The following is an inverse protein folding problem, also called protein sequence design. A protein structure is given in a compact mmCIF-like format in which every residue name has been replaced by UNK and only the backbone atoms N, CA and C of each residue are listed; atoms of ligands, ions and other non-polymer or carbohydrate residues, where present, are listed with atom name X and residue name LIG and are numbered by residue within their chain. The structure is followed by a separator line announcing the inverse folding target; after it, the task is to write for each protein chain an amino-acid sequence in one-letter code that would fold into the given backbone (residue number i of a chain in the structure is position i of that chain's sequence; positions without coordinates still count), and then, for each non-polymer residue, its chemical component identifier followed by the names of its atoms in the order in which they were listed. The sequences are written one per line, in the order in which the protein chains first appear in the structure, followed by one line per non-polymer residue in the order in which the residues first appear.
data_IF_066346376791
#
_entry.id   IF_066346376791
#
_cell.length_a   1.000
_cell.length_b   1.000
_cell.length_c   1.000
_cell.angle_alpha   90.00
_cell.angle_beta   90.00
_cell.angle_gamma   90.00
#
_symmetry.space_group_name_H-M   'P 1'
#
loop_
_entity.id
_entity.type
_entity.pdbx_description
1 polymer ?
#
# COMPACT_ATOMS: atom_id res chain seq x y z
N UNK A 1 15.36 25.09 -4.19
CA UNK A 1 15.38 23.79 -3.99
C UNK A 1 16.85 22.84 -4.02
N UNK A 2 16.52 21.66 -3.81
CA UNK A 2 17.54 20.53 -4.10
C UNK A 2 17.28 19.75 -5.25
N UNK A 3 18.28 19.89 -5.86
CA UNK A 3 17.84 19.15 -7.68
C UNK A 3 17.03 18.28 -7.54
N UNK A 4 17.54 16.95 -6.40
CA UNK A 4 16.32 15.96 -6.37
C UNK A 4 15.01 16.16 -6.08
N UNK A 5 14.49 17.32 -5.50
CA UNK A 5 13.07 17.59 -4.97
C UNK A 5 12.48 18.21 -6.66
N UNK A 6 13.67 18.94 -7.32
CA UNK A 6 13.03 19.27 -8.50
C UNK A 6 12.87 18.12 -9.65
N UNK A 7 13.49 17.29 -10.23
CA UNK A 7 13.36 16.00 -10.43
C UNK A 7 11.85 15.79 -9.71
N UNK A 8 11.88 15.03 -8.75
CA UNK A 8 10.70 15.00 -8.28
C UNK A 8 9.66 15.83 -8.62
N UNK A 9 9.31 16.45 -8.55
CA UNK A 9 8.31 17.59 -9.28
C UNK A 9 7.98 17.91 -10.34
N UNK A 10 8.67 17.36 -11.57
CA UNK A 10 9.18 17.27 -12.46
C UNK A 10 8.18 16.16 -12.72
N UNK A 11 8.66 14.82 -12.18
CA UNK A 11 7.97 13.46 -12.32
C UNK A 11 6.45 13.42 -11.74
N UNK A 12 5.93 14.43 -11.10
CA UNK A 12 4.82 14.51 -10.58
C UNK A 12 3.89 15.20 -11.78
N UNK A 13 4.53 16.26 -12.03
CA UNK A 13 3.97 17.12 -12.82
C UNK A 13 3.28 17.03 -14.57
N UNK A 14 4.86 15.75 -14.63
CA UNK A 14 3.99 14.88 -15.89
C UNK A 14 3.92 13.90 -16.48
N UNK A 15 3.16 13.32 -14.91
CA UNK A 15 2.23 12.25 -14.07
C UNK A 15 1.24 12.16 -14.96
N UNK A 16 0.52 11.36 -16.23
CA UNK A 16 -1.02 11.33 -16.56
C UNK A 16 -1.59 10.37 -16.43
N UNK A 17 -3.19 10.37 -16.12
CA UNK A 17 -3.97 9.07 -16.41
C UNK A 17 -3.87 8.51 -18.15
N UNK A 18 -2.73 7.66 -18.36
CA UNK A 18 -3.28 6.81 -19.82
C UNK A 18 -3.69 5.85 -19.83
N UNK A 19 -4.65 5.79 -20.62
CA UNK A 19 -6.18 5.04 -21.12
C UNK A 19 -5.88 3.69 -22.01
N UNK A 20 -4.83 3.79 -22.79
CA UNK A 20 -4.52 3.21 -23.66
C UNK A 20 -2.89 2.31 -23.51
N UNK A 21 -2.60 1.35 -23.69
CA UNK A 21 -1.32 1.54 -23.39
C UNK A 21 -0.70 0.37 -24.77
N UNK A 22 0.36 0.55 -25.38
CA UNK A 22 1.49 0.04 -26.55
C UNK A 22 1.92 -1.37 -25.98
N UNK A 23 1.10 -2.80 -26.72
CA UNK A 23 1.59 -4.29 -26.03
C UNK A 23 2.83 -4.49 -26.81
N UNK A 24 3.69 -3.73 -27.75
CA UNK A 24 4.37 -4.35 -28.42
C UNK A 24 5.57 -3.34 -27.41
N UNK A 25 5.77 -2.48 -27.27
CA UNK A 25 6.93 -1.54 -26.03
C UNK A 25 6.91 -2.46 -25.44
N UNK A 26 8.79 -2.32 -25.01
CA UNK A 26 9.25 -3.61 -23.93
C UNK A 26 8.82 -2.69 -22.64
N UNK A 27 8.53 -3.63 -21.64
CA UNK A 27 8.43 -3.74 -20.45
C UNK A 27 8.72 -4.73 -19.37
N UNK A 28 9.53 -3.77 -18.33
CA UNK A 28 10.18 -4.06 -17.16
C UNK A 28 9.04 -4.57 -15.86
N UNK A 29 9.01 -5.60 -15.92
CA UNK A 29 8.24 -6.33 -15.20
C UNK A 29 8.70 -5.97 -13.41
N UNK A 30 10.01 -5.44 -13.25
CA UNK A 30 10.78 -5.60 -11.95
C UNK A 30 10.56 -3.89 -11.65
N UNK A 31 10.16 -3.01 -12.37
CA UNK A 31 9.28 -1.56 -12.37
C UNK A 31 8.34 -1.80 -11.66
N UNK A 32 7.03 -2.60 -11.79
CA UNK A 32 5.98 -2.58 -10.80
C UNK A 32 6.40 -3.09 -9.67
N UNK A 33 7.30 -4.27 -9.04
CA UNK A 33 7.88 -4.70 -7.79
C UNK A 33 8.03 -3.33 -7.36
N UNK A 34 9.03 -2.74 -8.08
CA UNK A 34 10.24 -1.52 -7.04
C UNK A 34 8.87 -0.59 -6.85
N UNK A 35 7.68 -0.47 -7.89
CA UNK A 35 7.11 0.44 -7.59
C UNK A 35 5.98 0.52 -6.26
N UNK A 36 5.64 -0.81 -6.11
CA UNK A 36 5.01 -1.37 -4.70
C UNK A 36 6.04 -1.02 -3.98
N UNK A 37 6.83 -1.78 -3.45
CA UNK A 37 8.15 -1.87 -2.48
C UNK A 37 8.14 0.26 -2.02
N UNK A 38 7.56 0.82 -3.19
CA UNK A 38 8.07 2.47 -2.89
C UNK A 38 6.81 2.66 -2.26
N UNK A 39 5.76 2.35 -2.70
CA UNK A 39 4.46 2.56 -2.37
C UNK A 39 4.23 2.12 -0.84
N UNK A 40 4.35 0.56 -0.09
CA UNK A 40 4.37 0.27 0.88
C UNK A 40 5.24 0.90 2.13
N UNK A 41 6.20 2.11 1.43
CA UNK A 41 6.79 3.31 2.67
C UNK A 41 5.48 4.02 2.76
N UNK A 42 4.41 4.34 2.27
CA UNK A 42 3.71 5.50 2.47
C UNK A 42 3.28 5.32 3.87
N UNK A 43 2.61 6.53 4.69
CA UNK A 43 2.28 6.70 6.35
C UNK A 43 0.80 6.16 6.27
N UNK A 44 0.67 5.84 7.35
CA UNK A 44 -0.91 5.84 7.21
C UNK A 44 -1.57 5.21 8.99
N UNK A 45 -2.64 5.04 9.06
CA UNK A 45 -2.73 5.88 10.78
C UNK A 45 -2.47 4.61 11.50
N UNK A 46 -1.94 4.91 12.27
CA UNK A 46 -1.52 4.10 13.61
C UNK A 46 -0.20 3.01 12.97
N UNK A 47 0.17 3.19 12.09
CA UNK A 47 0.96 2.09 11.29
C UNK A 47 0.41 0.58 10.90
N UNK A 48 -1.06 0.55 10.65
CA UNK A 48 -1.59 -0.64 10.58
C UNK A 48 -1.40 -1.54 9.91
N UNK A 49 -1.22 -0.80 8.21
CA UNK A 49 -0.57 -1.17 6.74
C UNK A 49 -1.85 -1.52 6.36
N UNK A 50 -3.30 -1.59 6.27
CA UNK A 50 -4.67 -2.35 6.53
C UNK A 50 -4.85 -2.04 4.62
N UNK A 51 -3.57 -2.52 3.69
CA UNK A 51 -3.38 -2.83 2.46
C UNK A 51 -2.88 -3.93 2.10
N UNK A 52 -3.71 -4.74 0.83
CA UNK A 52 -2.77 -5.39 0.06
C UNK A 52 -2.72 -5.13 -1.56
N UNK A 53 -2.02 -5.55 -1.87
CA UNK A 53 -1.79 -5.29 -2.98
C UNK A 53 -1.42 -6.70 -4.01
N UNK A 54 -2.46 -6.95 -4.67
CA UNK A 54 -2.83 -8.35 -6.02
C UNK A 54 -2.06 -7.58 -7.10
N UNK A 55 -1.14 -8.04 -7.74
CA UNK A 55 -0.52 -7.85 -8.76
C UNK A 55 -1.15 -9.05 -9.90
N UNK A 56 -1.32 -8.45 -10.83
CA UNK A 56 -2.23 -9.34 -11.72
C UNK A 56 -1.41 -9.21 -13.37
N UNK A 57 -0.86 -10.96 -13.50
CA UNK A 57 0.22 -10.47 -14.46
C UNK A 57 -0.53 -11.95 -15.59
N UNK A 58 -0.94 -12.81 -15.47
CA UNK A 58 -1.40 -13.43 -16.40
C UNK A 58 -2.43 -13.23 -17.14
N UNK A 59 -2.52 -13.48 -18.90
CA UNK A 59 -3.42 -12.74 -19.45
C UNK A 59 -5.00 -13.80 -19.18
N UNK A 60 -5.41 -14.89 -18.64
CA UNK A 60 -6.51 -15.19 -18.32
C UNK A 60 -6.79 -14.70 -16.72
N UNK A 61 -6.59 -13.61 -16.18
CA UNK A 61 -6.45 -13.40 -14.88
C UNK A 61 -6.63 -12.10 -15.21
N UNK A 62 -6.18 -11.12 -16.21
CA UNK A 62 -6.25 -9.54 -16.75
C UNK A 62 -7.66 -9.61 -17.59
N UNK A 63 -7.64 -11.04 -18.41
CA UNK A 63 -8.83 -10.54 -19.07
C UNK A 63 -10.22 -11.06 -17.75
N UNK A 64 -10.16 -11.54 -17.00
CA UNK A 64 -11.37 -11.45 -16.00
C UNK A 64 -11.23 -10.12 -15.05
N UNK A 65 -9.99 -9.41 -14.64
CA UNK A 65 -9.94 -8.29 -14.05
C UNK A 65 -10.68 -7.25 -15.03
N UNK A 66 -9.91 -7.06 -16.39
CA UNK A 66 -10.76 -5.93 -17.18
C UNK A 66 -11.93 -6.40 -17.35
N UNK A 67 -13.08 -7.86 -17.02
CA UNK A 67 -14.46 -7.82 -17.54
C UNK A 67 -15.05 -6.73 -16.19
N UNK A 68 -14.57 -7.22 -14.88
CA UNK A 68 -14.93 -6.80 -13.82
C UNK A 68 -15.03 -5.19 -13.91
N UNK A 69 -14.01 -4.60 -14.79
CA UNK A 69 -13.62 -3.61 -14.88
C UNK A 69 -14.31 -2.48 -16.33
N UNK A 70 -15.36 -3.52 -16.60
CA UNK A 70 -16.26 -2.64 -17.49
C UNK A 70 -16.07 -2.79 -18.78
N UNK A 71 -14.65 -4.26 -18.92
CA UNK A 71 -13.68 -4.11 -20.19
C UNK A 71 -12.95 -2.23 -20.46
N UNK A 72 -13.09 -1.48 -19.62
CA UNK A 72 -12.50 -0.25 -19.73
C UNK A 72 -10.78 -0.59 -20.49
N UNK A 73 -10.94 0.35 -21.58
CA UNK A 73 -9.09 0.43 -22.58
C UNK A 73 -8.12 -0.04 -21.62
N UNK A 74 -8.54 0.85 -20.05
CA UNK A 74 -6.83 0.94 -19.78
C UNK A 74 -6.90 -0.54 -19.07
N UNK A 75 -7.49 -1.19 -18.28
CA UNK A 75 -7.13 -2.61 -17.80
C UNK A 75 -7.69 -3.55 -19.00
N UNK A 76 -7.34 -3.26 -20.36
CA UNK A 76 -7.51 -4.60 -21.27
C UNK A 76 -6.09 -4.21 -21.76
N UNK A 77 -5.67 -3.05 -21.95
CA UNK A 77 -4.51 -2.76 -22.48
C UNK A 77 -2.85 -2.72 -21.77
N UNK A 78 -3.29 -2.89 -20.66
CA UNK A 78 -2.28 -2.65 -19.70
C UNK A 78 -1.39 -4.44 -19.75
N UNK A 79 -0.06 -4.15 -19.64
CA UNK A 79 0.86 -5.25 -19.15
C UNK A 79 0.53 -6.15 -18.00
N UNK A 80 0.03 -5.30 -16.97
CA UNK A 80 -0.13 -5.88 -15.59
C UNK A 80 -0.92 -5.39 -15.25
N UNK A 81 -1.85 -5.53 -14.02
CA UNK A 81 -2.66 -4.37 -13.46
C UNK A 81 -2.35 -4.93 -11.77
N UNK A 82 -2.45 -3.61 -10.94
CA UNK A 82 -2.60 -3.77 -9.25
C UNK A 82 -4.04 -3.65 -9.15
N UNK A 83 -4.62 -4.46 -8.11
CA UNK A 83 -5.69 -4.12 -7.31
C UNK A 83 -5.23 -4.04 -6.05
N UNK A 84 -5.91 -2.93 -5.64
CA UNK A 84 -5.22 -2.65 -3.89
C UNK A 84 -6.59 -2.96 -3.37
N UNK A 85 -6.62 -3.42 -2.23
CA UNK A 85 -7.65 -3.60 -1.40
C UNK A 85 -7.20 -2.88 0.00
N UNK A 86 -8.45 -2.50 0.39
CA UNK A 86 -8.56 -2.44 2.11
C UNK A 86 -8.59 -3.43 2.90
N UNK A 87 -8.16 -4.02 3.73
CA UNK A 87 -7.91 -5.03 4.60
C UNK A 87 -8.04 -4.93 6.28
N UNK A 88 -9.72 -4.13 5.89
CA UNK A 88 -9.65 -3.60 7.46
C UNK A 88 -9.98 -4.74 8.42
N UNK A 89 -10.61 -5.99 8.19
CA UNK A 89 -10.25 -6.96 9.04
C UNK A 89 -9.02 -7.53 9.90
N UNK A 90 -8.03 -7.08 9.07
CA UNK A 90 -6.67 -7.13 9.39
C UNK A 90 -6.00 -6.47 10.39
N UNK A 91 -6.49 -5.41 11.00
CA UNK A 91 -6.44 -4.74 12.15
C UNK A 91 -6.70 -5.54 13.35
N UNK A 92 -6.85 -6.32 13.83
CA UNK A 92 -6.55 -6.91 15.24
C UNK A 92 -5.21 -7.59 15.12
N UNK A 93 -4.74 -8.54 13.83
CA UNK A 93 -3.91 -9.40 13.44
C UNK A 93 -2.31 -7.86 13.73
N UNK A 94 -2.90 -6.73 13.05
CA UNK A 94 -1.68 -5.84 12.61
C UNK A 94 -1.52 -4.79 13.86
N UNK A 95 -2.04 -4.90 14.76
CA UNK A 95 -2.77 -4.64 16.39
C UNK A 95 -1.68 -5.15 17.41
N UNK A 96 -1.73 -6.66 17.09
CA UNK A 96 -0.95 -7.49 17.81
C UNK A 96 0.32 -7.51 17.65
N UNK A 97 0.86 -7.42 16.56
CA UNK A 97 1.91 -7.27 16.00
C UNK A 97 2.54 -5.84 16.56
N UNK A 98 1.86 -4.73 16.25
CA UNK A 98 2.13 -3.55 16.54
C UNK A 98 2.56 -3.66 18.16
N UNK A 99 1.49 -4.27 18.81
CA UNK A 99 2.33 -4.38 20.32
C UNK A 99 3.04 -5.36 20.66
N UNK A 100 3.94 -6.55 20.31
CA UNK A 100 5.13 -6.72 20.08
C UNK A 100 6.00 -6.08 19.97
N UNK A 101 6.23 -5.60 18.86
CA UNK A 101 6.75 -4.67 18.56
C UNK A 101 7.07 -2.95 18.91
N UNK A 102 6.04 -2.62 19.79
CA UNK A 102 6.49 -1.71 21.02
C UNK A 102 7.19 -2.18 22.26
N UNK A 103 7.11 -3.51 22.59
CA UNK A 103 7.88 -4.25 23.45
C UNK A 103 8.98 -3.83 23.12
N UNK A 104 9.49 -4.16 21.69
CA UNK A 104 11.00 -4.55 21.66
C UNK A 104 11.70 -2.95 21.67
N UNK A 105 10.73 -2.07 21.58
CA UNK A 105 11.32 -0.76 21.23
C UNK A 105 11.08 0.10 22.33
N UNK A 106 10.55 -0.78 23.01
CA UNK A 106 10.62 0.43 25.01
C UNK A 106 10.47 -1.06 25.67
N UNK A 107 11.92 -1.40 25.65
CA UNK A 107 12.33 -3.04 26.79
C UNK A 107 12.13 -2.28 28.16
N UNK A 108 12.23 -1.00 28.43
CA UNK A 108 11.76 -0.65 29.52
C UNK A 108 10.35 -0.45 29.34
N UNK A 109 9.31 -1.40 30.25
CA UNK A 109 7.62 -1.15 29.96
C UNK A 109 7.49 -0.45 31.11
N UNK A 110 8.31 0.18 32.01
CA UNK A 110 7.66 1.40 33.15
C UNK A 110 7.99 2.85 32.76
N UNK A 111 8.81 2.95 31.48
CA UNK A 111 8.79 4.45 31.18
C UNK A 111 7.72 4.52 30.79
N UNK A 112 7.36 6.42 30.45
CA UNK A 112 6.01 6.99 30.41
C UNK A 112 5.59 6.71 28.37
N UNK A 113 7.06 6.87 28.11
CA UNK A 113 6.84 6.58 26.64
C UNK A 113 6.18 5.16 26.38
N UNK A 114 6.74 3.73 27.23
CA UNK A 114 6.21 2.41 27.32
C UNK A 114 4.58 2.64 27.13
N UNK A 115 4.42 3.10 28.37
CA UNK A 115 3.22 3.03 28.93
C UNK A 115 2.25 3.64 28.13
N UNK A 116 2.50 4.99 27.87
CA UNK A 116 1.75 5.43 26.60
C UNK A 116 1.80 5.47 24.91
N UNK A 117 2.44 4.51 24.30
CA UNK A 117 2.42 3.62 23.14
C UNK A 117 1.72 2.29 23.33
N UNK A 118 1.71 1.53 24.46
CA UNK A 118 1.16 0.51 24.55
C UNK A 118 -0.62 0.73 24.93
N UNK A 119 -1.10 1.36 25.80
CA UNK A 119 -2.17 2.29 25.83
C UNK A 119 -2.71 2.48 24.70
N UNK A 120 -1.76 3.50 23.73
CA UNK A 120 -2.93 3.28 22.44
C UNK A 120 -2.89 2.27 21.54
N UNK A 121 -1.94 1.19 21.43
CA UNK A 121 -2.33 -0.06 20.55
C UNK A 121 -3.44 -0.69 21.20
N UNK A 122 -3.06 -0.90 22.60
CA UNK A 122 -4.00 -1.72 23.51
C UNK A 122 -5.46 -1.52 23.82
N UNK A 123 -5.60 0.11 23.63
CA UNK A 123 -7.07 0.16 23.96
C UNK A 123 -7.76 1.53 23.61
N UNK A 124 -6.67 2.32 22.74
CA UNK A 124 -7.45 3.13 21.63
C UNK A 124 -7.77 2.41 20.22
N UNK A 125 -6.42 1.81 19.53
CA UNK A 125 -6.98 0.93 18.59
C UNK A 125 -8.50 0.15 18.35
N UNK A 126 -8.38 -0.60 19.40
CA UNK A 126 -9.71 -1.46 18.99
C UNK A 126 -10.83 -0.16 19.40
N UNK A 127 -10.76 0.21 19.94
CA UNK A 127 -12.23 1.51 19.88
C UNK A 127 -12.53 2.33 18.63
N UNK A 128 -11.18 2.83 17.92
CA UNK A 128 -11.26 3.24 16.80
C UNK A 128 -11.35 2.31 15.36
N UNK A 129 -10.99 0.74 15.11
CA UNK A 129 -10.73 0.03 14.38
C UNK A 129 -12.40 -1.31 14.42
N UNK A 130 -13.06 -0.97 15.69
CA UNK A 130 -13.97 -1.82 15.91
C UNK A 130 -15.26 -1.41 15.19
N UNK A 131 -15.80 -0.38 15.81
CA UNK A 131 -16.98 0.05 14.84
C UNK A 131 -17.27 -0.01 12.91
N UNK A 132 -16.12 0.35 12.49
CA UNK A 132 -15.60 0.42 11.10
C UNK A 132 -15.86 -0.63 10.18
#
# INVERSE_FOLDING_TARGET
MKETAKIFDQLVQERRSVRIYDAEAEFDHHAVQRSIERAVLAPNSSNMQLWEFYRIKSEEAKKSVAWMCMNQKAAKTARELVVVVARRDLWRKRQRALVQEMKRVYPDADSKQAKRAMNYYKNLIPKYYWSD
#
